data_IF_460861544245
#
_entry.id   IF_460861544245
#
_cell.length_a   1.000
_cell.length_b   1.000
_cell.length_c   1.000
_cell.angle_alpha   90.00
_cell.angle_beta   90.00
_cell.angle_gamma   90.00
#
_symmetry.space_group_name_H-M   'P 1'
#
loop_
_entity.id
_entity.type
_entity.pdbx_description
1 polymer ?
#
# COMPACT_ATOMS: atom_id res chain seq x y z
N UNK A 1 -15.48 -2.39 7.79
CA UNK A 1 -15.35 -3.96 7.80
C UNK A 1 -16.28 -3.56 9.40
N UNK A 2 -17.45 -4.70 9.26
CA UNK A 2 -18.27 -4.82 10.27
C UNK A 2 -17.53 -6.15 10.88
N UNK A 3 -17.68 -6.53 12.30
CA UNK A 3 -17.14 -7.58 12.90
C UNK A 3 -18.23 -8.46 13.27
N UNK A 4 -18.37 -9.80 13.06
CA UNK A 4 -19.82 -10.49 13.23
C UNK A 4 -19.39 -10.97 14.70
N UNK A 5 -18.06 -10.45 14.98
CA UNK A 5 -18.02 -10.67 16.97
C UNK A 5 -17.06 -9.32 17.34
N UNK A 6 -17.80 -8.43 18.02
CA UNK A 6 -17.10 -7.34 18.68
C UNK A 6 -15.98 -7.63 19.12
N UNK A 7 -14.75 -7.10 19.04
CA UNK A 7 -13.59 -7.58 20.01
C UNK A 7 -13.46 -6.72 20.99
N UNK A 8 -14.12 -5.28 21.21
CA UNK A 8 -14.08 -3.82 22.21
C UNK A 8 -12.85 -3.77 22.46
N UNK A 9 -11.75 -3.44 21.39
CA UNK A 9 -10.21 -3.07 21.08
C UNK A 9 -9.98 -2.51 20.39
N UNK A 10 -8.86 -1.86 20.47
CA UNK A 10 -8.70 -1.08 19.36
C UNK A 10 -7.65 -1.91 18.44
N UNK A 11 -7.50 -1.72 17.36
CA UNK A 11 -7.35 -3.03 16.34
C UNK A 11 -6.14 -2.24 14.96
N UNK A 12 -5.05 -2.20 15.02
CA UNK A 12 -4.62 -1.89 13.56
C UNK A 12 -4.29 -2.48 12.88
N UNK A 13 -4.84 -2.46 11.71
CA UNK A 13 -5.07 -3.15 10.14
C UNK A 13 -4.15 -2.12 9.19
N UNK A 14 -3.22 -3.49 8.64
CA UNK A 14 -2.24 -3.38 7.69
C UNK A 14 -1.20 -4.24 7.74
N UNK A 15 -0.05 -3.98 6.75
CA UNK A 15 0.79 -5.21 6.31
C UNK A 15 1.10 -5.66 7.44
N UNK A 16 1.78 -5.03 8.28
CA UNK A 16 2.71 -5.44 9.54
C UNK A 16 4.10 -4.81 8.74
N UNK A 17 4.61 -4.74 8.10
CA UNK A 17 6.03 -4.41 7.19
C UNK A 17 6.08 -3.10 6.88
N UNK A 18 7.91 -2.52 6.81
CA UNK A 18 7.80 -1.22 6.47
C UNK A 18 8.41 -1.34 5.04
N UNK A 19 8.33 -0.26 4.67
CA UNK A 19 8.67 0.00 3.09
C UNK A 19 9.29 1.40 2.78
N UNK A 20 10.86 1.30 2.92
CA UNK A 20 11.52 2.24 2.49
C UNK A 20 11.00 3.55 1.29
N UNK A 21 11.04 4.96 1.77
CA UNK A 21 10.37 5.45 0.56
C UNK A 21 10.99 5.43 -0.89
N UNK A 22 12.13 4.83 -0.70
CA UNK A 22 12.81 4.93 -2.17
C UNK A 22 12.38 3.54 -3.07
N UNK A 23 12.42 2.26 -1.76
CA UNK A 23 12.27 1.34 -2.44
C UNK A 23 10.12 1.14 -3.36
N UNK A 24 9.77 2.08 -2.08
CA UNK A 24 7.90 2.40 -3.26
C UNK A 24 8.31 3.09 -4.58
N UNK A 25 9.20 3.91 -4.27
CA UNK A 25 9.41 4.79 -5.52
C UNK A 25 9.98 3.87 -6.61
N UNK A 26 11.57 3.17 -6.58
CA UNK A 26 11.29 2.32 -7.40
C UNK A 26 10.74 1.55 -8.05
N UNK A 27 9.86 0.78 -7.37
CA UNK A 27 8.62 0.13 -7.63
C UNK A 27 7.63 0.25 -8.35
N UNK A 28 7.24 1.56 -8.20
CA UNK A 28 6.13 2.39 -8.92
C UNK A 28 6.84 2.66 -10.46
N UNK A 29 7.77 3.31 -10.65
CA UNK A 29 8.74 3.48 -11.66
C UNK A 29 8.80 2.01 -12.61
N UNK A 30 9.13 0.82 -11.95
CA UNK A 30 9.62 -0.53 -12.88
C UNK A 30 7.79 -1.30 -13.21
N UNK A 31 7.10 -0.79 -12.02
CA UNK A 31 5.48 -1.34 -12.22
C UNK A 31 4.81 -0.64 -13.87
N UNK A 32 5.33 0.96 -13.75
CA UNK A 32 4.51 1.40 -15.00
C UNK A 32 5.02 1.54 -15.92
N UNK A 33 6.17 1.17 -15.76
CA UNK A 33 7.20 1.11 -17.27
C UNK A 33 8.22 2.61 -17.10
N UNK A 34 7.98 3.54 -16.35
CA UNK A 34 8.46 4.69 -16.09
C UNK A 34 9.78 4.89 -16.30
N UNK A 35 10.58 5.94 -16.31
CA UNK A 35 11.96 6.54 -15.87
C UNK A 35 12.30 8.19 -16.03
N UNK A 36 11.48 8.46 -15.05
CA UNK A 36 10.92 9.97 -14.22
C UNK A 36 12.41 10.18 -12.91
N UNK A 37 13.38 10.91 -13.33
CA UNK A 37 14.31 11.19 -12.39
C UNK A 37 13.84 11.14 -10.75
N UNK A 38 14.20 11.39 -10.03
CA UNK A 38 14.28 11.60 -8.37
C UNK A 38 14.58 12.83 -8.11
N UNK A 39 14.11 13.35 -7.08
CA UNK A 39 14.83 15.07 -6.90
C UNK A 39 14.38 14.67 -5.86
N UNK A 40 15.60 14.26 -4.75
CA UNK A 40 15.36 14.47 -3.02
C UNK A 40 15.70 15.70 -2.30
N UNK A 41 14.49 16.08 -2.10
CA UNK A 41 14.42 17.34 -1.37
C UNK A 41 14.31 17.11 0.42
N UNK A 42 15.07 17.68 0.98
CA UNK A 42 14.37 17.54 2.57
C UNK A 42 12.76 17.70 3.06
N UNK A 43 13.10 16.52 4.13
CA UNK A 43 11.78 16.58 5.02
C UNK A 43 10.84 17.98 4.90
N UNK A 44 9.49 17.58 5.10
CA UNK A 44 8.50 18.20 5.13
C UNK A 44 8.36 18.69 6.77
N UNK A 45 7.54 19.72 6.88
CA UNK A 45 7.51 19.86 8.32
C UNK A 45 6.35 18.49 9.38
N UNK A 46 6.58 18.27 9.92
CA UNK A 46 5.72 17.42 10.57
C UNK A 46 5.51 16.11 9.50
N UNK A 47 6.51 15.65 9.19
CA UNK A 47 7.07 13.91 8.86
C UNK A 47 7.49 13.31 9.05
N UNK A 48 6.53 11.75 9.48
CA UNK A 48 7.35 10.92 10.17
C UNK A 48 8.37 9.97 9.38
N UNK A 49 9.45 9.71 10.13
CA UNK A 49 10.45 9.29 9.43
C UNK A 49 10.57 7.99 9.15
N UNK A 50 9.38 7.20 10.52
CA UNK A 50 8.90 5.48 9.87
C UNK A 50 7.41 5.62 10.18
N UNK A 51 6.91 4.50 10.02
CA UNK A 51 5.85 4.54 10.06
C UNK A 51 5.57 2.21 9.90
N UNK A 52 5.39 1.96 10.78
CA UNK A 52 4.69 0.57 11.09
C UNK A 52 3.79 0.18 11.76
N UNK A 53 2.52 -0.85 11.62
CA UNK A 53 1.70 -1.35 12.52
C UNK A 53 2.12 -2.27 13.20
N UNK A 54 1.66 -2.51 14.77
CA UNK A 54 1.73 -3.85 15.16
C UNK A 54 0.44 -4.52 15.09
N UNK A 55 0.54 -5.64 14.06
CA UNK A 55 -0.76 -6.25 13.61
C UNK A 55 -1.21 -7.45 14.30
N UNK A 56 -0.16 -7.27 15.42
CA UNK A 56 -0.78 -8.94 16.16
C UNK A 56 -2.32 -9.23 16.77
N UNK A 57 -2.51 -8.22 17.09
CA UNK A 57 -4.33 -8.10 17.72
C UNK A 57 -4.68 -8.73 16.48
N UNK A 58 -4.61 -8.09 15.29
CA UNK A 58 -5.23 -8.76 14.04
C UNK A 58 -5.51 -10.23 13.50
N UNK A 59 -4.31 -10.37 13.85
CA UNK A 59 -3.61 -12.19 13.39
C UNK A 59 -4.37 -12.71 14.41
N UNK A 60 -3.88 -12.45 15.90
CA UNK A 60 -4.26 -13.66 16.98
C UNK A 60 -5.50 -13.51 17.33
N UNK A 61 -6.57 -12.45 16.96
CA UNK A 61 -7.97 -12.27 17.58
C UNK A 61 -9.24 -12.36 16.51
N UNK A 62 -8.45 -11.81 15.82
CA UNK A 62 -9.41 -11.47 14.16
C UNK A 62 -8.77 -12.98 12.84
N UNK A 63 -8.03 -13.78 13.24
CA UNK A 63 -7.61 -14.29 12.16
C UNK A 63 -7.58 -13.56 10.73
N UNK A 64 -7.12 -12.37 11.06
CA UNK A 64 -7.05 -11.16 9.67
C UNK A 64 -5.59 -10.81 9.59
N UNK A 65 -4.75 -10.75 8.05
CA UNK A 65 -3.38 -10.40 7.79
C UNK A 65 -3.74 -10.28 6.35
N UNK A 66 -2.76 -9.00 6.08
CA UNK A 66 -2.89 -8.29 5.18
C UNK A 66 -2.15 -9.96 3.93
N UNK A 67 -2.97 -10.00 2.81
CA UNK A 67 -2.80 -11.04 1.92
C UNK A 67 -2.06 -10.73 0.95
N UNK A 68 -1.82 -9.29 0.57
CA UNK A 68 -1.32 -8.64 -0.73
C UNK A 68 0.11 -7.76 0.04
N UNK A 69 0.82 -8.40 -1.04
CA UNK A 69 2.60 -7.41 -1.04
C UNK A 69 2.05 -5.81 -1.70
N UNK A 70 2.81 -4.82 -1.17
CA UNK A 70 2.60 -3.76 -2.28
C UNK A 70 2.92 -3.54 -3.48
N UNK A 71 3.89 -4.85 -4.05
CA UNK A 71 4.26 -4.97 -5.92
C UNK A 71 3.02 -5.61 -6.15
N UNK A 72 2.45 -6.56 -5.46
CA UNK A 72 1.06 -7.18 -5.70
C UNK A 72 -0.06 -6.01 -6.25
N UNK A 73 -0.21 -5.24 -5.28
CA UNK A 73 -1.40 -4.49 -5.17
C UNK A 73 -1.16 -3.26 -6.42
N UNK A 74 0.04 -2.59 -6.34
CA UNK A 74 0.75 -1.67 -7.74
C UNK A 74 0.64 -2.50 -8.69
N UNK A 75 1.05 -3.83 -8.92
CA UNK A 75 0.02 -4.41 -10.15
C UNK A 75 -1.42 -4.43 -11.22
N UNK A 76 -2.12 -4.96 -9.53
CA UNK A 76 -3.51 -4.74 -10.08
C UNK A 76 -4.01 -3.34 -10.14
N UNK A 77 -3.06 -2.20 -9.54
CA UNK A 77 -3.41 -1.37 -9.60
C UNK A 77 -3.30 -0.73 -11.65
N UNK A 78 -1.93 -0.92 -11.79
CA UNK A 78 -1.60 -0.80 -13.09
C UNK A 78 -2.80 -1.19 -14.10
N UNK A 79 -2.68 -2.47 -14.21
CA UNK A 79 -3.89 -3.62 -14.69
C UNK A 79 -5.48 -2.58 -14.76
N UNK A 80 -5.82 -2.22 -13.44
CA UNK A 80 -6.85 -1.32 -13.40
C UNK A 80 -6.69 0.38 -14.27
N UNK A 81 -5.60 0.76 -14.37
CA UNK A 81 -5.85 2.00 -15.43
C UNK A 81 -5.42 1.97 -17.10
N UNK A 82 -5.09 0.40 -17.14
CA UNK A 82 -4.94 0.07 -18.56
C UNK A 82 -6.09 -0.35 -18.94
N UNK A 83 -7.34 -0.87 -17.92
CA UNK A 83 -8.38 -1.19 -18.85
C UNK A 83 -9.46 -0.12 -18.97
N UNK A 84 -9.15 1.12 -17.57
CA UNK A 84 -9.82 2.01 -18.02
C UNK A 84 -9.51 3.30 -18.98
N UNK A 85 -8.62 2.96 -19.06
CA UNK A 85 -8.13 3.73 -20.26
C UNK A 85 -9.05 3.39 -21.85
N UNK A 86 -8.54 2.06 -22.06
CA UNK A 86 -9.06 1.54 -23.13
C UNK A 86 -10.58 1.51 -23.60
N UNK A 87 -11.42 1.47 -22.42
CA UNK A 87 -12.55 1.63 -22.04
C UNK A 87 -12.91 3.31 -22.68
N UNK A 88 -11.46 4.74 -22.37
CA UNK A 88 -12.01 5.85 -22.85
C UNK A 88 -11.99 5.90 -23.66
N UNK A 89 -11.09 4.69 -24.73
CA UNK A 89 -10.61 5.11 -26.21
C UNK A 89 -11.99 4.53 -26.83
N UNK A 90 -12.35 3.76 -26.44
CA UNK A 90 -12.98 2.65 -27.52
C UNK A 90 -14.41 3.57 -27.84
N UNK A 91 -14.81 4.80 -27.46
CA UNK A 91 -16.12 5.91 -27.85
C UNK A 91 -15.26 7.25 -28.58
#
# INVERSE_FOLDING_TARGET
>A
MATQKPLNKVVNIGSGTEVAILDVYEQVLDIFRKSEPIEIVGPRPGDIRRSILDTKIAVEELDWQARYTLRQGLQELFTFNLNRDKELTSH
#
